data_IF_491444049264
#
_entry.id   IF_491444049264
#
_cell.length_a   1.000
_cell.length_b   1.000
_cell.length_c   1.000
_cell.angle_alpha   90.00
_cell.angle_beta   90.00
_cell.angle_gamma   90.00
#
_symmetry.space_group_name_H-M   'P 1'
#
loop_
_entity.id
_entity.type
_entity.pdbx_description
1 polymer ?
#
# COMPACT_ATOMS: atom_id res chain seq x y z
N UNK A 1 56.65 27.30 -13.04
CA UNK A 1 56.24 26.47 -11.50
C UNK A 1 55.49 26.44 -11.20
N UNK A 2 54.68 25.57 -11.70
CA UNK A 2 53.07 25.17 -10.96
C UNK A 2 53.37 24.39 -9.26
N UNK A 3 52.79 24.40 -8.67
CA UNK A 3 52.34 23.44 -7.65
C UNK A 3 51.69 22.59 -7.84
N UNK A 4 51.72 21.20 -7.53
CA UNK A 4 51.18 20.09 -7.28
C UNK A 4 49.64 20.38 -6.06
N UNK A 5 48.61 20.48 -6.77
CA UNK A 5 47.12 20.26 -6.01
C UNK A 5 47.48 19.48 -4.82
N UNK A 6 47.16 18.93 -3.77
CA UNK A 6 47.61 17.56 -3.01
C UNK A 6 45.83 17.11 -3.36
N UNK A 7 45.98 15.63 -3.57
CA UNK A 7 45.07 15.04 -3.69
C UNK A 7 44.60 14.20 -2.43
N UNK A 8 43.77 15.10 -2.06
CA UNK A 8 42.53 14.68 -0.71
C UNK A 8 41.81 13.39 -0.94
N UNK A 9 42.63 12.39 -1.18
CA UNK A 9 42.04 11.08 -1.11
C UNK A 9 41.04 11.09 -0.06
N UNK A 10 39.50 11.47 -0.77
CA UNK A 10 38.04 10.52 -0.01
C UNK A 10 38.39 9.57 0.57
N UNK A 11 38.52 9.47 1.76
CA UNK A 11 38.65 8.49 2.57
C UNK A 11 37.37 7.51 2.20
N UNK A 12 37.46 6.53 1.16
CA UNK A 12 36.10 5.70 0.96
C UNK A 12 36.01 5.15 2.29
N UNK A 13 34.91 5.37 2.75
CA UNK A 13 34.22 4.92 4.60
C UNK A 13 34.08 3.75 4.41
N UNK A 14 34.64 2.65 4.75
CA UNK A 14 34.67 1.61 4.70
C UNK A 14 33.62 0.83 5.14
N UNK A 15 32.16 1.62 4.96
CA UNK A 15 30.59 0.61 5.61
C UNK A 15 31.08 -0.19 5.69
N UNK A 16 31.63 -1.45 5.59
CA UNK A 16 31.57 -3.06 5.82
C UNK A 16 32.59 -2.97 7.32
N UNK A 17 33.43 -2.02 7.47
CA UNK A 17 34.36 -2.07 8.56
C UNK A 17 33.46 -1.12 9.23
N UNK A 18 32.47 -0.32 9.13
CA UNK A 18 31.85 0.24 10.40
C UNK A 18 30.72 -0.71 10.96
N UNK A 19 30.20 -1.18 9.38
CA UNK A 19 29.35 -2.49 10.07
C UNK A 19 29.44 -3.52 11.30
N UNK A 20 30.64 -4.12 11.14
CA UNK A 20 31.86 -4.95 11.90
C UNK A 20 31.44 -4.43 13.27
N UNK A 21 31.57 -2.79 13.41
CA UNK A 21 31.82 -2.44 14.82
C UNK A 21 30.73 -2.53 15.85
N UNK A 22 30.43 -3.44 16.44
CA UNK A 22 29.01 -3.85 17.77
C UNK A 22 28.55 -2.41 18.17
N UNK A 23 29.32 -1.44 18.19
CA UNK A 23 28.66 0.06 18.72
C UNK A 23 27.54 0.49 17.52
N UNK A 24 28.08 0.69 16.36
CA UNK A 24 27.59 0.49 15.52
C UNK A 24 26.17 0.02 15.18
N UNK A 25 26.09 -1.22 15.19
CA UNK A 25 25.16 -2.34 14.99
C UNK A 25 24.11 -2.02 16.10
N UNK A 26 24.91 -1.95 17.15
CA UNK A 26 23.68 -1.39 18.80
C UNK A 26 23.21 -0.17 18.72
N UNK A 27 23.67 0.71 17.96
CA UNK A 27 23.18 2.00 18.03
C UNK A 27 22.34 2.09 16.63
N UNK A 28 22.13 1.30 16.14
CA UNK A 28 21.54 1.17 14.76
C UNK A 28 20.19 0.53 15.13
N UNK A 29 19.67 -0.64 16.29
CA UNK A 29 18.94 -1.47 16.94
C UNK A 29 18.28 -0.46 17.57
N UNK A 30 19.35 0.11 18.50
CA UNK A 30 18.29 1.05 19.31
C UNK A 30 17.37 1.97 18.58
N UNK A 31 18.16 2.88 17.65
CA UNK A 31 17.25 3.66 17.00
C UNK A 31 16.12 2.97 15.81
N UNK A 32 16.20 1.74 15.49
CA UNK A 32 14.93 1.32 14.80
C UNK A 32 13.96 0.94 16.36
N UNK A 33 14.43 0.06 17.64
CA UNK A 33 13.41 0.09 18.23
C UNK A 33 12.48 1.58 18.62
N UNK A 34 13.29 2.74 18.67
CA UNK A 34 12.63 3.89 19.21
C UNK A 34 12.12 4.14 17.93
N UNK A 35 12.00 3.89 16.86
CA UNK A 35 10.99 4.20 15.76
C UNK A 35 10.27 3.41 15.87
N UNK A 36 9.88 1.68 15.61
CA UNK A 36 9.00 1.02 16.01
C UNK A 36 8.01 1.54 17.27
N UNK A 37 9.15 1.82 18.23
CA UNK A 37 8.08 2.14 19.74
C UNK A 37 7.17 3.62 19.37
N UNK A 38 7.79 5.02 18.36
CA UNK A 38 6.77 5.56 18.34
C UNK A 38 5.90 5.30 17.01
N UNK A 39 5.77 4.74 16.17
CA UNK A 39 5.35 3.48 15.25
C UNK A 39 3.69 3.84 15.55
N UNK A 40 4.29 2.16 16.47
CA UNK A 40 3.21 2.09 17.54
C UNK A 40 2.30 2.94 18.56
N UNK A 41 2.81 3.49 18.95
CA UNK A 41 2.44 4.48 20.02
C UNK A 41 1.81 5.81 19.08
N UNK A 42 1.96 6.15 18.32
CA UNK A 42 1.22 7.25 17.36
C UNK A 42 0.09 6.41 16.70
N UNK A 43 -0.18 5.33 16.30
CA UNK A 43 -1.03 4.18 15.75
C UNK A 43 -2.02 3.76 16.61
N UNK A 44 -1.51 3.66 17.88
CA UNK A 44 -2.40 3.56 18.97
C UNK A 44 -3.31 4.67 19.34
N UNK A 45 -2.66 5.87 19.64
CA UNK A 45 -3.18 7.21 19.61
C UNK A 45 -4.33 7.40 18.59
N UNK A 46 -3.58 6.98 17.54
CA UNK A 46 -4.92 7.54 16.21
C UNK A 46 -6.69 6.53 16.53
N UNK A 47 -5.89 5.32 16.26
CA UNK A 47 -7.11 4.38 17.02
C UNK A 47 -8.14 4.77 17.86
N UNK A 48 -6.81 4.98 19.26
CA UNK A 48 -7.87 6.10 20.59
C UNK A 48 -8.73 6.94 20.34
N UNK A 49 -7.86 7.71 19.64
CA UNK A 49 -9.00 8.68 19.57
C UNK A 49 -10.05 8.95 18.15
N UNK A 50 -10.01 8.37 17.02
CA UNK A 50 -11.00 7.74 16.66
C UNK A 50 -11.65 6.76 17.20
N UNK A 51 -11.73 5.91 18.55
CA UNK A 51 -12.66 5.10 18.96
C UNK A 51 -13.49 5.93 19.98
N UNK A 52 -12.90 6.79 20.92
CA UNK A 52 -13.30 7.88 21.59
C UNK A 52 -14.06 9.10 21.01
N UNK A 53 -13.72 9.88 19.70
CA UNK A 53 -14.93 10.19 19.22
C UNK A 53 -15.89 9.62 18.73
N UNK A 54 -16.12 8.18 18.22
CA UNK A 54 -17.17 7.68 18.14
C UNK A 54 -17.92 7.34 19.19
N UNK A 55 -17.30 6.96 20.46
CA UNK A 55 -18.06 6.97 21.75
C UNK A 55 -18.37 8.10 22.39
N UNK A 56 -17.81 9.15 21.92
CA UNK A 56 -18.54 10.63 22.42
C UNK A 56 -19.84 11.17 21.24
N UNK A 57 -19.83 10.39 20.23
CA UNK A 57 -21.16 11.05 19.24
C UNK A 57 -22.14 9.89 20.10
N UNK A 58 -21.85 8.68 20.34
CA UNK A 58 -23.21 7.58 20.63
C UNK A 58 -23.31 8.34 21.98
N UNK A 59 -22.47 8.97 22.84
CA UNK A 59 -23.18 9.66 24.31
C UNK A 59 -24.09 10.90 23.67
N UNK A 60 -23.75 11.84 23.24
CA UNK A 60 -23.93 12.84 22.25
C UNK A 60 -25.98 12.46 21.97
N UNK A 61 -25.91 10.92 21.46
CA UNK A 61 -27.05 11.24 20.92
C UNK A 61 -27.99 10.36 21.60
N UNK A 62 -28.07 10.18 22.72
CA UNK A 62 -29.05 9.62 24.13
C UNK A 62 -28.73 8.11 24.09
N UNK A 63 -27.88 7.35 23.68
CA UNK A 63 -27.22 6.23 24.59
C UNK A 63 -28.24 5.01 24.75
N UNK A 64 -29.06 4.34 24.18
CA UNK A 64 -29.44 3.06 23.99
C UNK A 64 -30.07 2.42 22.90
N UNK A 65 -30.27 3.36 21.14
CA UNK A 65 -30.56 2.37 20.08
C UNK A 65 -29.38 2.56 19.19
N UNK A 66 -28.24 3.78 19.11
CA UNK A 66 -27.46 4.19 17.97
C UNK A 66 -26.43 3.11 17.85
N UNK A 67 -26.80 2.73 16.75
CA UNK A 67 -25.82 1.45 16.01
C UNK A 67 -24.69 2.51 15.44
N UNK A 68 -23.34 2.45 15.39
CA UNK A 68 -22.55 3.05 14.89
C UNK A 68 -22.75 2.94 13.74
N UNK A 69 -22.26 4.08 13.14
CA UNK A 69 -21.49 4.10 11.48
C UNK A 69 -20.12 3.33 11.45
N UNK A 70 -20.44 2.78 9.99
CA UNK A 70 -19.75 1.60 9.71
C UNK A 70 -18.49 2.51 9.23
N UNK A 71 -18.51 3.80 8.68
CA UNK A 71 -17.40 4.50 8.49
C UNK A 71 -16.33 4.93 9.52
N UNK A 72 -16.32 4.82 10.85
CA UNK A 72 -15.41 5.06 11.76
C UNK A 72 -14.18 3.31 11.07
N UNK A 73 -14.80 2.17 11.67
CA UNK A 73 -14.51 1.16 11.17
C UNK A 73 -14.09 0.87 9.83
N UNK A 74 -13.88 1.40 9.02
CA UNK A 74 -13.33 1.45 7.19
C UNK A 74 -12.23 2.22 7.57
N UNK A 75 -12.36 3.64 7.95
CA UNK A 75 -11.26 4.25 8.63
C UNK A 75 -9.87 3.65 9.29
N UNK A 76 -10.61 3.13 10.56
CA UNK A 76 -9.96 1.76 11.38
C UNK A 76 -8.83 1.24 11.18
N UNK A 77 -10.16 0.15 9.79
CA UNK A 77 -9.27 -0.54 8.87
C UNK A 77 -7.85 -0.26 8.12
N UNK A 78 -8.39 0.94 7.57
CA UNK A 78 -7.26 1.46 6.88
C UNK A 78 -6.25 2.31 7.50
N UNK A 79 -6.32 2.77 9.01
CA UNK A 79 -5.38 3.35 9.75
C UNK A 79 -4.62 1.73 10.09
N UNK A 80 -4.78 0.53 9.91
CA UNK A 80 -4.27 -0.55 10.39
C UNK A 80 -3.56 -0.93 9.28
N UNK A 81 -4.06 -1.44 7.88
CA UNK A 81 -3.61 -1.14 7.02
C UNK A 81 -1.93 -0.80 6.49
N UNK A 82 -2.14 0.88 6.71
CA UNK A 82 -1.15 1.76 6.43
C UNK A 82 -0.18 1.49 7.58
N UNK A 83 -0.33 0.81 9.31
CA UNK A 83 0.67 0.79 9.90
C UNK A 83 1.35 -1.17 9.43
N UNK A 84 0.37 -2.22 8.88
CA UNK A 84 1.36 -3.11 8.45
C UNK A 84 2.07 -2.59 7.01
N UNK A 85 2.27 -2.09 6.44
CA UNK A 85 2.34 -1.07 5.28
C UNK A 85 3.68 -0.55 6.06
N UNK A 86 3.72 0.01 6.81
CA UNK A 86 4.94 0.89 7.50
C UNK A 86 6.01 0.31 8.48
N UNK A 87 5.62 -1.08 8.75
CA UNK A 87 6.50 -2.04 9.74
C UNK A 87 7.15 -3.09 8.59
N UNK A 88 6.03 -3.27 7.01
CA UNK A 88 7.15 -4.25 6.09
C UNK A 88 8.23 -3.20 5.54
N UNK A 89 8.05 -1.92 5.25
CA UNK A 89 8.67 -0.62 5.15
C UNK A 89 10.58 -1.12 6.02
N UNK A 90 9.83 -0.72 7.33
CA UNK A 90 10.93 -0.88 8.06
C UNK A 90 11.32 -2.13 8.62
N UNK A 91 11.12 -3.60 8.09
CA UNK A 91 11.55 -4.76 7.52
C UNK A 91 12.27 -4.95 6.97
N UNK A 92 12.32 -4.34 5.58
CA UNK A 92 12.47 -4.48 4.32
C UNK A 92 13.61 -3.39 3.66
N UNK A 93 14.38 -2.64 4.83
CA UNK A 93 15.13 -1.60 4.25
C UNK A 93 16.83 -2.17 4.96
N UNK A 94 17.38 -2.88 3.97
CA UNK A 94 18.72 -3.13 3.88
C UNK A 94 19.98 -2.04 4.34
N UNK A 95 18.96 -0.73 3.62
CA UNK A 95 19.95 0.40 3.40
C UNK A 95 19.67 1.71 4.95
N UNK A 96 18.64 0.92 5.85
CA UNK A 96 18.66 1.91 6.70
C UNK A 96 20.03 2.08 7.74
N UNK A 97 21.14 1.54 7.89
CA UNK A 97 22.25 1.93 8.22
C UNK A 97 22.61 2.77 7.80
N UNK A 98 22.49 3.39 6.72
CA UNK A 98 23.72 4.24 5.56
C UNK A 98 22.54 5.59 6.21
N UNK A 99 21.50 5.58 6.06
CA UNK A 99 20.49 7.14 6.35
C UNK A 99 20.70 7.72 8.14
N UNK A 100 20.73 6.91 9.13
CA UNK A 100 21.17 6.37 10.21
C UNK A 100 22.62 6.80 10.61
N UNK A 101 23.58 6.61 10.01
CA UNK A 101 25.03 6.99 9.94
C UNK A 101 25.26 8.28 9.90
N UNK A 102 24.29 9.05 9.22
CA UNK A 102 24.23 10.55 9.20
C UNK A 102 23.92 11.75 10.87
N UNK A 103 25.11 12.21 10.73
CA UNK A 103 24.60 13.07 12.24
C UNK A 103 23.61 14.01 11.85
N UNK A 104 22.38 14.14 11.06
CA UNK A 104 21.73 15.16 11.05
C UNK A 104 20.94 14.07 12.02
N UNK A 105 20.57 12.82 12.10
CA UNK A 105 19.31 12.28 12.72
C UNK A 105 19.86 12.00 14.22
N UNK A 106 20.90 12.45 15.27
CA UNK A 106 21.20 12.24 15.87
C UNK A 106 20.78 13.55 16.80
N UNK A 107 20.58 14.67 16.25
CA UNK A 107 19.76 15.92 16.82
C UNK A 107 18.84 16.20 16.33
N UNK A 108 18.15 15.09 16.19
CA UNK A 108 16.68 15.63 15.49
C UNK A 108 15.64 15.83 16.83
N UNK A 109 14.95 16.78 16.81
CA UNK A 109 13.79 16.62 17.79
C UNK A 109 13.01 15.66 17.56
N UNK A 110 12.80 15.04 19.09
CA UNK A 110 11.67 14.07 19.42
C UNK A 110 9.94 14.07 18.53
N UNK A 111 9.65 15.63 18.24
CA UNK A 111 8.64 15.87 17.50
C UNK A 111 8.99 15.42 15.86
N UNK A 112 9.83 15.44 15.42
CA UNK A 112 10.09 15.14 14.03
C UNK A 112 9.40 13.67 14.14
N UNK A 113 10.41 12.75 14.85
CA UNK A 113 10.02 11.43 14.71
C UNK A 113 8.30 11.52 15.13
N UNK A 114 8.05 12.12 15.89
CA UNK A 114 6.66 11.74 16.13
C UNK A 114 5.44 12.26 14.64
N UNK A 115 6.20 13.20 13.98
CA UNK A 115 5.02 13.63 12.52
C UNK A 115 5.60 12.59 11.79
N UNK A 116 6.81 11.98 11.41
CA UNK A 116 7.29 11.07 10.65
C UNK A 116 6.59 9.39 11.03
N UNK A 117 6.37 9.39 11.71
CA UNK A 117 5.76 8.21 12.76
C UNK A 117 4.09 8.35 12.71
N UNK A 118 3.38 9.55 12.78
CA UNK A 118 2.08 9.70 12.25
C UNK A 118 1.42 9.75 11.10
N UNK A 119 2.53 10.17 10.10
CA UNK A 119 2.07 10.36 9.14
C UNK A 119 1.58 9.10 8.28
N UNK A 120 2.32 7.92 8.30
CA UNK A 120 1.33 6.68 7.52
C UNK A 120 -0.02 6.27 8.32
N UNK A 121 -0.17 6.49 9.60
CA UNK A 121 -1.57 6.52 10.10
C UNK A 121 -2.54 7.44 8.99
N UNK A 122 -2.05 8.51 9.45
CA UNK A 122 -3.05 9.56 9.07
C UNK A 122 -3.38 9.27 7.30
N UNK A 123 -2.14 9.40 6.61
CA UNK A 123 -2.87 8.87 5.26
C UNK A 123 -3.29 7.45 4.83
N UNK A 124 -3.09 6.56 5.97
CA UNK A 124 -4.49 5.06 5.76
C UNK A 124 -5.77 5.83 6.22
N UNK A 125 -5.87 6.34 6.89
CA UNK A 125 -7.14 6.95 7.59
C UNK A 125 -7.52 7.66 6.56
N UNK A 126 -7.00 8.67 5.68
CA UNK A 126 -7.66 9.45 4.45
C UNK A 126 -8.04 8.51 3.24
N UNK A 127 -7.28 7.64 3.30
CA UNK A 127 -7.12 7.06 1.89
C UNK A 127 -8.73 5.59 2.12
N UNK A 128 -9.02 5.27 3.58
CA UNK A 128 -9.97 4.44 3.96
C UNK A 128 -10.99 5.45 3.84
N UNK A 129 -11.06 6.56 4.03
CA UNK A 129 -12.32 7.73 4.02
C UNK A 129 -12.86 8.14 2.38
N UNK A 130 -11.58 8.17 1.79
CA UNK A 130 -12.06 8.30 0.22
C UNK A 130 -12.36 7.48 -0.29
N UNK A 131 -11.88 6.43 -0.06
CA UNK A 131 -12.46 4.59 -0.52
C UNK A 131 -14.06 4.62 0.07
N UNK A 132 -13.89 5.15 1.43
CA UNK A 132 -15.74 5.13 1.66
C UNK A 132 -16.61 5.23 0.94
N UNK A 133 -16.00 7.13 0.30
CA UNK A 133 -16.78 7.65 -0.65
C UNK A 133 -16.89 7.24 -1.55
N UNK A 134 -16.32 6.82 -2.33
CA UNK A 134 -16.43 6.00 -3.82
C UNK A 134 -17.49 4.89 -3.61
N UNK A 135 -17.38 3.76 -2.92
CA UNK A 135 -18.34 3.12 -2.58
C UNK A 135 -19.83 3.54 -2.10
N UNK A 136 -19.60 4.58 -1.49
CA UNK A 136 -21.22 5.41 -0.81
C UNK A 136 -21.92 6.25 -2.30
N UNK A 137 -20.79 6.89 -3.50
CA UNK A 137 -21.28 7.39 -4.56
C UNK A 137 -22.02 5.90 -5.27
N UNK A 138 -21.52 5.14 -5.21
CA UNK A 138 -21.78 4.05 -5.96
C UNK A 138 -21.73 3.99 -7.68
N UNK A 139 -20.61 4.68 -7.95
CA UNK A 139 -20.15 4.68 -8.99
C UNK A 139 -19.43 3.41 -9.35
N UNK A 140 -19.27 2.33 -8.70
CA UNK A 140 -18.85 1.12 -9.18
C UNK A 140 -19.78 0.15 -8.89
N UNK A 141 -20.19 -0.28 -10.19
CA UNK A 141 -21.78 -1.00 -10.53
C UNK A 141 -21.31 -2.60 -10.38
N UNK A 142 -20.20 -2.64 -10.32
CA UNK A 142 -19.35 -4.94 -10.03
C UNK A 142 -19.85 -4.76 -9.15
N UNK A 143 -20.76 -5.85 -8.31
CA UNK A 143 -21.38 -6.16 -6.88
C UNK A 143 -20.38 -7.27 -6.63
N UNK A 144 -19.93 -8.27 -6.93
CA UNK A 144 -19.67 -9.26 -6.29
C UNK A 144 -17.97 -9.28 -5.37
N UNK A 145 -17.39 -8.00 -5.98
CA UNK A 145 -15.85 -7.88 -5.06
C UNK A 145 -16.36 -6.29 -4.42
N UNK A 146 -17.51 -5.75 -4.65
CA UNK A 146 -17.53 -4.51 -4.58
C UNK A 146 -18.77 -4.33 -3.27
N UNK A 147 -18.50 -3.74 -1.97
CA UNK A 147 -19.61 -3.60 -0.88
C UNK A 147 -20.90 -3.04 -1.77
N UNK A 148 -21.91 -3.88 -1.32
CA UNK A 148 -23.02 -2.63 -1.60
C UNK A 148 -23.86 -1.75 -0.55
N UNK A 149 -23.76 -0.59 -0.87
CA UNK A 149 -24.52 0.34 0.00
C UNK A 149 -25.41 0.63 -0.07
N UNK A 150 -26.49 0.90 1.19
CA UNK A 150 -27.98 1.46 0.77
C UNK A 150 -28.27 2.18 2.04
N UNK A 151 -29.18 2.66 2.46
CA UNK A 151 -29.57 3.51 3.67
C UNK A 151 -29.92 2.87 4.39
N UNK A 152 -30.01 2.83 5.65
CA UNK A 152 -30.61 1.74 6.72
C UNK A 152 -32.31 2.52 7.10
N UNK A 153 -32.06 3.91 7.30
CA UNK A 153 -33.63 4.30 7.21
C UNK A 153 -34.54 4.52 6.26
N UNK A 154 -34.67 3.87 5.29
CA UNK A 154 -34.89 3.77 4.26
C UNK A 154 -34.30 4.40 3.05
N UNK A 155 -35.23 4.30 1.95
CA UNK A 155 -34.85 4.74 0.34
C UNK A 155 -35.09 6.44 0.79
N UNK A 156 -34.82 7.12 0.23
CA UNK A 156 -34.68 8.64 -0.06
C UNK A 156 -34.72 9.29 1.34
N UNK A 157 -33.94 9.06 2.56
CA UNK A 157 -34.18 9.28 3.69
C UNK A 157 -32.73 9.51 4.46
N UNK A 158 -31.65 9.30 3.62
CA UNK A 158 -30.36 9.46 4.03
C UNK A 158 -29.97 10.69 2.84
N UNK A 159 -30.59 12.15 3.30
CA UNK A 159 -30.10 13.04 2.52
C UNK A 159 -29.43 14.39 3.16
N UNK A 160 -28.72 14.13 4.34
CA UNK A 160 -27.56 15.27 5.14
C UNK A 160 -26.46 14.59 4.58
N UNK A 161 -25.71 15.01 5.11
CA UNK A 161 -24.31 14.93 5.07
C UNK A 161 -24.08 13.83 6.29
N UNK A 162 -24.70 14.48 7.49
CA UNK A 162 -24.47 13.53 9.04
C UNK A 162 -25.25 11.78 8.41
N UNK A 163 -26.20 11.94 7.89
CA UNK A 163 -26.90 10.55 7.22
C UNK A 163 -25.75 9.59 6.68
N UNK A 164 -25.33 10.14 5.87
CA UNK A 164 -23.97 9.24 5.27
C UNK A 164 -22.72 8.54 6.00
N UNK A 165 -22.64 9.62 7.02
CA UNK A 165 -21.30 8.66 7.80
C UNK A 165 -22.56 7.65 9.29
N UNK A 166 -23.55 8.01 9.68
CA UNK A 166 -24.49 6.96 10.71
C UNK A 166 -24.88 6.36 10.05
N UNK A 167 -25.92 6.56 9.02
CA UNK A 167 -26.68 5.72 8.60
C UNK A 167 -27.11 4.72 7.01
N UNK A 168 -25.71 5.65 6.29
CA UNK A 168 -25.58 4.89 4.90
C UNK A 168 -23.66 4.16 5.34
N UNK A 169 -24.22 2.15 4.58
CA UNK A 169 -23.38 1.48 4.89
C UNK A 169 -24.07 0.44 4.21
N UNK A 170 -23.51 -0.67 4.72
CA UNK A 170 -23.03 -2.01 3.18
C UNK A 170 -24.74 -2.65 4.31
N UNK A 171 -25.08 -3.26 2.67
CA UNK A 171 -26.44 -4.14 3.01
C UNK A 171 -26.42 -5.51 3.56
N UNK A 172 -25.15 -6.32 3.41
CA UNK A 172 -24.96 -7.51 4.07
C UNK A 172 -23.96 -7.84 4.94
N UNK A 173 -23.88 -8.47 5.48
CA UNK A 173 -22.64 -8.66 5.80
C UNK A 173 -21.52 -8.65 5.60
N UNK A 174 -21.53 -9.15 4.29
CA UNK A 174 -20.32 -9.72 3.33
C UNK A 174 -20.25 -8.39 2.93
N UNK A 175 -21.12 -7.42 2.92
CA UNK A 175 -20.43 -6.47 1.96
C UNK A 175 -19.87 -5.56 3.04
N UNK A 176 -20.30 -5.69 4.46
CA UNK A 176 -19.46 -5.41 5.54
C UNK A 176 -18.26 -5.52 5.57
N UNK A 177 -18.10 -7.35 5.26
CA UNK A 177 -16.47 -7.64 5.32
C UNK A 177 -15.68 -6.98 4.28
N UNK A 178 -16.47 -7.34 3.04
CA UNK A 178 -16.18 -6.33 1.32
C UNK A 178 -15.46 -5.19 2.16
N UNK A 179 -15.97 -4.37 2.69
CA UNK A 179 -15.57 -3.13 3.05
C UNK A 179 -14.24 -2.82 4.07
N UNK A 180 -14.59 -3.44 5.05
CA UNK A 180 -13.53 -3.46 5.84
C UNK A 180 -11.67 -3.86 5.51
N UNK A 181 -11.76 -5.13 4.26
CA UNK A 181 -10.91 -5.47 3.50
C UNK A 181 -10.73 -4.43 2.31
N UNK A 182 -11.86 -3.62 1.56
CA UNK A 182 -10.84 -2.68 1.09
C UNK A 182 -10.48 -1.30 1.79
N UNK A 183 -10.83 -1.25 3.42
CA UNK A 183 -10.46 0.33 3.63
C UNK A 183 -9.21 -0.29 4.33
N UNK A 184 -8.56 -1.28 4.62
CA UNK A 184 -7.47 -1.96 4.64
C UNK A 184 -6.34 -1.95 3.46
N UNK A 185 -7.09 -2.07 2.14
CA UNK A 185 -6.10 -2.53 1.28
C UNK A 185 -5.99 -0.95 1.12
N UNK A 186 -7.04 0.14 0.98
CA UNK A 186 -6.48 1.64 0.79
C UNK A 186 -5.59 1.96 1.72
N UNK A 187 -5.46 1.71 2.72
CA UNK A 187 -4.68 2.40 4.02
C UNK A 187 -2.76 1.05 3.54
N UNK A 188 -3.00 0.12 3.47
CA UNK A 188 -2.34 -0.62 2.76
C UNK A 188 -1.04 0.06 1.41
N UNK A 189 -2.22 0.64 1.02
CA UNK A 189 -1.82 0.92 -0.36
C UNK A 189 -1.03 2.37 -0.65
N UNK A 190 -0.92 3.00 0.46
CA UNK A 190 -0.08 4.08 0.81
C UNK A 190 1.53 4.17 -0.03
N UNK A 191 2.14 2.99 -0.39
CA UNK A 191 3.33 2.70 -1.58
C UNK A 191 3.33 2.06 -2.23
N UNK A 192 1.73 1.36 -2.57
CA UNK A 192 2.12 0.57 -3.91
C UNK A 192 1.61 1.24 -5.19
N UNK A 193 1.56 2.06 -5.14
CA UNK A 193 1.91 3.36 -6.34
C UNK A 193 3.00 3.99 -6.07
N UNK A 194 3.77 4.43 -5.45
CA UNK A 194 5.34 4.98 -5.63
C UNK A 194 6.49 3.96 -5.91
N UNK A 195 5.97 2.78 -4.98
CA UNK A 195 7.21 2.11 -5.34
C UNK A 195 7.34 0.86 -6.42
N UNK A 196 5.84 0.54 -7.18
CA UNK A 196 5.45 0.68 -8.70
C UNK A 196 6.16 1.53 -9.84
N UNK A 197 6.20 2.83 -9.69
CA UNK A 197 6.70 4.09 -10.03
C UNK A 197 7.99 3.74 -10.38
N UNK A 198 8.93 3.24 -8.95
CA UNK A 198 10.36 3.11 -8.85
C UNK A 198 10.52 1.51 -9.42
N UNK A 199 10.06 0.94 -9.36
CA UNK A 199 10.29 -0.33 -10.05
C UNK A 199 10.46 -0.01 -11.40
N UNK A 200 9.15 0.61 -12.50
CA UNK A 200 9.14 1.05 -13.63
C UNK A 200 10.34 1.78 -14.15
N UNK A 201 10.73 2.86 -12.88
CA UNK A 201 11.75 3.55 -13.55
C UNK A 201 13.12 3.00 -13.55
N UNK A 202 13.35 1.86 -12.35
CA UNK A 202 14.81 1.49 -12.24
C UNK A 202 14.92 0.62 -13.66
N UNK A 203 13.78 -0.10 -13.93
CA UNK A 203 13.68 -1.15 -14.90
C UNK A 203 13.98 -0.39 -16.69
N UNK A 204 13.52 0.79 -16.38
CA UNK A 204 14.01 1.65 -17.85
C UNK A 204 15.06 2.35 -18.02
N UNK A 205 16.00 2.38 -16.70
CA UNK A 205 17.54 3.14 -16.64
C UNK A 205 18.09 1.68 -17.13
N UNK A 206 18.15 0.36 -16.40
CA UNK A 206 18.15 -1.01 -16.65
C UNK A 206 18.16 -1.49 -18.51
N UNK A 207 17.23 -0.74 -18.76
CA UNK A 207 17.31 -1.37 -20.03
C UNK A 207 17.70 -0.60 -21.41
N UNK A 208 18.64 0.30 -21.23
CA UNK A 208 19.68 1.04 -22.18
C UNK A 208 21.11 0.40 -22.38
N UNK A 209 21.51 -0.54 -21.49
CA UNK A 209 22.94 -0.91 -21.30
C UNK A 209 23.19 -2.51 -22.16
N UNK A 210 22.41 -2.58 -23.28
CA UNK A 210 22.86 -3.81 -24.09
C UNK A 210 22.92 -2.54 -25.50
N UNK A 211 23.96 -2.33 -25.34
CA UNK A 211 25.28 -1.63 -26.74
C UNK A 211 25.75 -3.04 -27.20
N UNK A 212 25.43 -3.35 -27.91
CA UNK A 212 26.33 -4.33 -28.90
C UNK A 212 27.80 -4.02 -29.14
N UNK A 213 28.01 -4.98 -28.27
CA UNK A 213 29.75 -5.27 -28.69
C UNK A 213 29.95 -6.28 -29.06
N UNK A 214 30.04 -6.60 -30.49
CA UNK A 214 30.66 -7.43 -31.20
C UNK A 214 30.39 -7.28 -32.87
N UNK A 215 30.62 -6.36 -32.96
CA UNK A 215 31.70 -6.12 -34.39
C UNK A 215 32.99 -5.87 -34.03
N UNK A 216 33.81 -7.08 -34.35
CA UNK A 216 35.04 -6.88 -34.74
C UNK A 216 35.85 -8.62 -34.40
N UNK A 217 35.32 -10.02 -35.13
CA UNK A 217 36.00 -10.43 -35.28
C UNK A 217 35.81 -11.77 -36.80
N UNK A 218 36.88 -11.05 -37.71
CA UNK A 218 36.63 -11.62 -39.51
C UNK A 218 37.67 -12.54 -39.10
N UNK A 219 36.87 -13.21 -38.59
CA UNK A 219 37.82 -14.76 -38.35
C UNK A 219 36.93 -16.05 -37.92
N UNK A 220 35.88 -16.51 -38.79
CA UNK A 220 35.34 -17.82 -38.50
C UNK A 220 34.88 -18.53 -40.50
N UNK A 221 35.76 -19.44 -40.53
CA UNK A 221 35.03 -19.84 -41.83
C UNK A 221 33.71 -20.61 -41.93
N UNK A 222 33.41 -21.02 -42.81
CA UNK A 222 31.73 -21.56 -43.19
C UNK A 222 31.70 -23.16 -43.37
N UNK A 223 31.48 -23.82 -42.75
CA UNK A 223 31.17 -25.07 -42.62
C UNK A 223 30.45 -25.64 -41.37
N UNK A 224 29.29 -26.10 -41.42
CA UNK A 224 28.50 -27.51 -40.26
C UNK A 224 27.17 -27.55 -40.52
N UNK A 225 26.66 -28.45 -40.80
CA UNK A 225 25.60 -28.82 -41.18
C UNK A 225 24.19 -28.47 -39.95
N UNK A 226 23.09 -27.66 -40.24
CA UNK A 226 21.63 -28.63 -40.41
C UNK A 226 21.31 -29.74 -39.33
N UNK A 227 19.95 -29.33 -38.66
CA UNK A 227 19.08 -30.03 -38.50
C UNK A 227 18.07 -29.82 -38.16
N UNK A 228 16.52 -29.33 -38.44
CA UNK A 228 15.42 -29.65 -37.88
C UNK A 228 14.79 -29.21 -36.56
N UNK A 229 13.83 -28.32 -36.50
CA UNK A 229 12.89 -28.70 -36.60
C UNK A 229 11.37 -27.37 -36.21
N UNK A 230 10.43 -27.34 -37.13
CA UNK A 230 9.67 -26.29 -36.92
C UNK A 230 8.16 -26.92 -36.30
N UNK A 231 6.91 -26.28 -36.53
CA UNK A 231 6.34 -26.28 -35.24
C UNK A 231 4.70 -26.91 -34.87
N UNK A 232 4.78 -26.63 -34.18
CA UNK A 232 3.45 -25.75 -34.13
C UNK A 232 2.62 -24.59 -32.91
N UNK A 233 2.02 -23.42 -33.53
CA UNK A 233 0.91 -23.00 -33.01
C UNK A 233 -0.25 -23.62 -32.51
N UNK A 234 -1.32 -22.90 -31.88
CA UNK A 234 -2.79 -23.10 -32.00
C UNK A 234 -3.48 -22.12 -32.66
N UNK A 235 -4.52 -22.42 -33.06
CA UNK A 235 -5.42 -21.20 -33.86
C UNK A 235 -6.39 -21.29 -33.05
N UNK A 236 -7.15 -19.35 -33.60
CA UNK A 236 -8.24 -19.43 -33.26
C UNK A 236 -9.39 -20.40 -34.21
N UNK A 237 -10.49 -19.95 -33.17
CA UNK A 237 -11.80 -20.58 -33.58
C UNK A 237 -13.28 -20.52 -33.36
N UNK A 238 -13.96 -19.92 -33.57
CA UNK A 238 -15.07 -19.33 -33.58
C UNK A 238 -16.51 -20.33 -33.69
N UNK A 239 -17.53 -20.56 -32.66
CA UNK A 239 -18.86 -20.68 -33.38
C UNK A 239 -20.01 -21.47 -32.18
N UNK A 240 -21.10 -20.33 -32.40
CA UNK A 240 -22.16 -20.64 -32.55
C UNK A 240 -23.43 -20.92 -31.20
N UNK A 241 -24.19 -20.37 -30.87
CA UNK A 241 -25.61 -20.98 -30.41
C UNK A 241 -26.02 -21.46 -31.18
N UNK A 242 -27.36 -21.62 -30.91
CA UNK A 242 -28.88 -21.64 -30.33
C UNK A 242 -29.56 -22.04 -30.14
N UNK A 243 -30.63 -21.96 -28.88
CA UNK A 243 -31.92 -22.28 -28.60
C UNK A 243 -32.46 -23.59 -28.09
N UNK A 244 -33.89 -23.20 -26.96
CA UNK A 244 -34.96 -23.43 -26.80
C UNK A 244 -34.98 -24.74 -26.28
N UNK A 245 -36.00 -24.45 -25.24
CA UNK A 245 -37.03 -24.76 -24.88
C UNK A 245 -37.50 -25.16 -23.63
N UNK A 246 -38.84 -24.34 -23.36
CA UNK A 246 -39.92 -24.22 -22.25
C UNK A 246 -40.95 -25.19 -21.91
N UNK A 247 -40.92 -25.66 -20.32
CA UNK A 247 -41.89 -26.10 -20.20
C UNK A 247 -42.14 -26.40 -18.33
N UNK A 248 -42.89 -25.60 -17.68
CA UNK A 248 -44.19 -26.04 -17.11
C UNK A 248 -44.30 -26.68 -15.77
N UNK A 249 -44.65 -26.89 -14.50
CA UNK A 249 -45.94 -26.01 -13.82
C UNK A 249 -45.86 -26.26 -12.24
N UNK A 250 -47.01 -25.44 -11.84
CA UNK A 250 -46.50 -25.92 -10.43
C UNK A 250 -47.80 -26.57 -9.47
N UNK A 251 -47.81 -27.36 -8.28
CA UNK A 251 -48.65 -27.84 -7.41
C UNK A 251 -48.08 -27.80 -6.14
N UNK A 252 -48.98 -27.78 -4.85
CA UNK A 252 -49.16 -28.00 -3.65
C UNK A 252 -48.37 -26.75 -2.78
#
# INVERSE_FOLDING_TARGET
MAEPIPDNGAAVVDLNALAADKQVAARILAAYQRMLLWLFLTTIAVIAAIVVAAVLTMKAQGGAGYAPGIFPVVVLSGCLGSFFSALIRLYQFDDLPKALVSPVLQDLPKFYLFIYSLVPAVVGAIAAAVLYLVFASKLLTVSDLIPVFSCKIGANKCNEFTDLTSNFGPTTMEDYAKALIWGFIAGFAERLVPDTLQRFANAMETGETVKTSNADNPDNDPAVVNDNVAPPAPAVGNGAAPADKAKGQPVG
#
